data_IF_973477287326
#
_entry.id   IF_973477287326
#
_cell.length_a   1.000
_cell.length_b   1.000
_cell.length_c   1.000
_cell.angle_alpha   90.00
_cell.angle_beta   90.00
_cell.angle_gamma   90.00
#
_symmetry.space_group_name_H-M   'P 1'
#
loop_
_entity.id
_entity.type
_entity.pdbx_description
1 polymer ?
#
# COMPACT_ATOMS: atom_id res chain seq x y z
N UNK A 1 -52.11 -9.43 40.18
CA UNK A 1 -52.09 -10.12 38.44
C UNK A 1 -51.69 -8.83 37.28
N UNK A 2 -51.11 -8.40 37.41
CA UNK A 2 -50.51 -7.75 36.07
C UNK A 2 -51.13 -8.01 34.69
N UNK A 3 -51.76 -7.38 33.85
CA UNK A 3 -51.51 -7.61 32.46
C UNK A 3 -50.99 -6.58 31.60
N UNK A 4 -49.47 -6.58 31.63
CA UNK A 4 -48.57 -5.71 30.50
C UNK A 4 -48.98 -5.71 29.49
N UNK A 5 -50.30 -5.32 28.79
CA UNK A 5 -50.06 -4.40 27.51
C UNK A 5 -48.88 -4.08 26.81
N UNK A 6 -47.92 -4.88 26.43
CA UNK A 6 -47.29 -3.99 25.96
C UNK A 6 -47.80 -4.16 24.28
N UNK A 7 -48.11 -2.83 23.23
CA UNK A 7 -48.34 -3.28 22.45
C UNK A 7 -46.82 -3.46 21.25
N UNK A 8 -46.89 -4.86 20.64
CA UNK A 8 -45.72 -5.48 19.89
C UNK A 8 -45.83 -4.07 18.66
N UNK A 9 -44.83 -3.45 18.81
CA UNK A 9 -44.90 -2.64 17.42
C UNK A 9 -44.18 -3.65 15.93
N UNK A 10 -45.02 -3.79 15.31
CA UNK A 10 -44.46 -4.97 13.63
C UNK A 10 -43.06 -3.95 13.43
N UNK A 11 -41.99 -4.51 14.00
CA UNK A 11 -41.06 -4.21 13.13
C UNK A 11 -40.75 -4.84 11.94
N UNK A 12 -41.19 -4.08 11.25
CA UNK A 12 -41.29 -4.09 9.77
C UNK A 12 -39.47 -3.85 9.68
N UNK A 13 -39.40 -5.03 9.09
CA UNK A 13 -37.53 -5.40 8.70
C UNK A 13 -37.83 -4.72 7.52
N UNK A 14 -37.30 -3.20 7.06
CA UNK A 14 -36.67 -2.77 5.84
C UNK A 14 -36.18 -3.98 5.33
N UNK A 15 -36.41 -4.80 4.73
CA UNK A 15 -35.87 -5.71 4.18
C UNK A 15 -35.19 -4.77 2.73
N UNK A 16 -34.09 -4.28 2.79
CA UNK A 16 -32.94 -3.22 2.04
C UNK A 16 -32.50 -3.91 1.31
N UNK A 17 -33.49 -4.24 0.18
CA UNK A 17 -33.33 -5.45 -1.17
C UNK A 17 -31.95 -3.96 -1.86
N UNK A 18 -30.74 -4.14 -1.57
CA UNK A 18 -30.06 -3.58 -2.43
C UNK A 18 -29.86 -3.82 -3.76
N UNK A 19 -30.46 -3.64 -4.27
CA UNK A 19 -30.68 -4.13 -5.94
C UNK A 19 -28.96 -3.42 -6.71
N UNK A 20 -28.09 -4.56 -6.53
CA UNK A 20 -26.75 -4.56 -7.30
C UNK A 20 -27.15 -4.73 -8.73
N UNK A 21 -26.97 -4.15 -9.28
CA UNK A 21 -26.86 -3.79 -10.87
C UNK A 21 -25.24 -4.33 -11.43
N UNK A 22 -25.44 -5.83 -11.32
CA UNK A 22 -24.34 -6.44 -12.05
C UNK A 22 -23.78 -5.72 -13.04
N UNK A 23 -24.32 -5.26 -13.85
CA UNK A 23 -23.38 -4.32 -14.82
C UNK A 23 -23.07 -3.15 -14.02
N UNK A 24 -23.44 -2.17 -13.10
CA UNK A 24 -22.69 -1.06 -12.23
C UNK A 24 -21.31 -1.45 -11.93
N UNK A 25 -21.96 -2.82 -11.50
CA UNK A 25 -20.38 -3.29 -10.15
C UNK A 25 -19.29 -3.91 -11.40
N UNK A 26 -19.79 -4.39 -12.71
CA UNK A 26 -18.91 -4.66 -13.48
C UNK A 26 -18.23 -3.71 -14.20
N UNK A 27 -18.80 -2.25 -14.77
CA UNK A 27 -18.33 -1.36 -15.01
C UNK A 27 -17.42 -0.64 -13.97
N UNK A 28 -17.61 -0.88 -12.68
CA UNK A 28 -17.29 -0.18 -11.62
C UNK A 28 -15.39 -0.64 -11.43
N UNK A 29 -16.09 -2.15 -11.33
CA UNK A 29 -14.44 -2.93 -11.64
C UNK A 29 -13.52 -2.49 -12.66
N UNK A 30 -14.39 -2.61 -13.75
CA UNK A 30 -13.44 -2.50 -15.33
C UNK A 30 -12.55 -1.27 -14.80
N UNK A 31 -13.04 -0.24 -14.33
CA UNK A 31 -12.79 1.40 -14.41
C UNK A 31 -11.58 1.28 -13.27
N UNK A 32 -11.86 0.63 -12.14
CA UNK A 32 -11.09 0.34 -11.18
C UNK A 32 -9.53 -0.06 -11.66
N UNK A 33 -10.11 -1.14 -12.21
CA UNK A 33 -8.77 -2.37 -12.83
C UNK A 33 -7.82 -1.34 -14.10
N UNK A 34 -9.03 -0.92 -14.93
CA UNK A 34 -8.16 0.21 -16.17
C UNK A 34 -7.46 1.08 -15.28
N UNK A 35 -8.21 1.52 -14.03
CA UNK A 35 -7.35 3.23 -13.45
C UNK A 35 -5.67 2.62 -12.69
N UNK A 36 -6.36 1.39 -12.28
CA UNK A 36 -5.19 0.99 -11.61
C UNK A 36 -3.82 0.20 -12.14
N UNK A 37 -4.40 -0.25 -13.51
CA UNK A 37 -3.26 -0.80 -14.84
C UNK A 37 -2.41 0.37 -15.22
N UNK A 38 -2.98 1.49 -15.21
CA UNK A 38 -2.69 2.72 -15.99
C UNK A 38 -1.52 3.48 -14.73
N UNK A 39 -1.88 3.61 -13.52
CA UNK A 39 -1.18 4.39 -12.58
C UNK A 39 0.41 3.40 -12.83
N UNK A 40 -0.24 2.05 -12.22
CA UNK A 40 1.23 0.68 -12.54
C UNK A 40 2.10 0.98 -13.30
N UNK A 41 1.56 1.08 -14.69
CA UNK A 41 1.96 1.09 -16.40
C UNK A 41 2.76 2.27 -16.16
N UNK A 42 2.28 3.70 -15.88
CA UNK A 42 3.26 4.90 -15.49
C UNK A 42 4.33 4.79 -14.93
N UNK A 43 4.23 4.20 -13.67
CA UNK A 43 4.96 3.95 -12.68
C UNK A 43 6.12 2.89 -13.60
N UNK A 44 5.97 1.54 -13.98
CA UNK A 44 6.93 1.18 -14.60
C UNK A 44 7.88 2.01 -15.60
N UNK A 45 7.08 2.69 -16.39
CA UNK A 45 7.25 3.75 -17.45
C UNK A 45 8.42 4.70 -16.67
N UNK A 46 8.15 5.17 -15.05
CA UNK A 46 8.57 6.07 -14.55
C UNK A 46 9.97 5.77 -14.27
N UNK A 47 10.51 4.62 -13.93
CA UNK A 47 11.73 3.96 -13.27
C UNK A 47 12.48 3.21 -14.28
N UNK A 48 11.79 3.20 -15.49
CA UNK A 48 12.27 2.25 -16.92
C UNK A 48 13.60 2.46 -17.47
N UNK A 49 14.49 4.24 -16.81
CA UNK A 49 15.68 4.26 -17.74
C UNK A 49 16.38 4.04 -16.49
N UNK A 50 16.37 3.83 -15.43
CA UNK A 50 17.00 3.61 -13.63
C UNK A 50 17.54 2.78 -13.69
N UNK A 51 19.08 2.45 -13.05
CA UNK A 51 19.85 1.32 -12.59
C UNK A 51 18.80 0.75 -11.66
N UNK A 52 19.03 -0.23 -11.74
CA UNK A 52 17.74 -1.33 -10.97
C UNK A 52 17.84 -1.32 -9.42
N UNK A 53 18.62 -0.68 -8.87
CA UNK A 53 18.85 -0.68 -7.19
C UNK A 53 17.89 0.68 -6.82
N UNK A 54 18.22 1.46 -7.95
CA UNK A 54 17.33 2.78 -7.74
C UNK A 54 15.93 2.71 -8.37
N UNK A 55 15.41 2.01 -9.23
CA UNK A 55 14.29 1.74 -8.94
C UNK A 55 13.36 0.79 -7.90
N UNK A 56 13.75 0.10 -7.67
CA UNK A 56 13.89 -0.49 -5.88
C UNK A 56 13.31 0.27 -4.96
N UNK A 57 14.95 1.46 -4.78
CA UNK A 57 14.65 2.42 -3.77
C UNK A 57 13.40 3.33 -3.90
N UNK A 58 12.94 3.77 -4.96
CA UNK A 58 11.89 5.05 -5.35
C UNK A 58 10.77 4.10 -5.51
N UNK A 59 10.93 2.49 -5.64
CA UNK A 59 9.28 1.90 -5.30
C UNK A 59 9.15 2.18 -4.04
N UNK A 60 10.23 1.89 -3.45
CA UNK A 60 10.19 1.84 -1.45
C UNK A 60 9.74 3.00 -0.99
N UNK A 61 10.22 4.20 -0.93
CA UNK A 61 9.73 5.27 -0.97
C UNK A 61 8.39 5.62 -1.02
N UNK A 62 7.77 5.51 -2.36
CA UNK A 62 6.34 5.38 -3.04
C UNK A 62 5.41 4.89 -2.04
N UNK A 63 5.54 3.75 -2.02
CA UNK A 63 5.09 2.63 -1.27
C UNK A 63 4.96 3.19 0.55
N UNK A 64 5.77 3.73 0.96
CA UNK A 64 6.35 4.21 2.49
C UNK A 64 5.56 5.25 2.77
N UNK A 65 5.09 5.91 1.27
CA UNK A 65 4.42 7.56 1.45
C UNK A 65 3.26 6.91 1.49
N UNK A 66 2.75 5.71 0.86
CA UNK A 66 1.31 5.49 0.70
C UNK A 66 0.76 5.16 2.22
N UNK A 67 1.98 4.25 2.70
CA UNK A 67 1.75 3.65 4.17
C UNK A 67 1.58 4.98 5.25
N UNK A 68 1.61 5.91 4.64
CA UNK A 68 1.58 7.32 5.64
C UNK A 68 3.15 7.13 6.44
N UNK A 69 4.27 6.62 5.70
CA UNK A 69 6.17 6.89 6.23
C UNK A 69 6.43 7.24 5.11
N UNK A 70 5.92 8.22 4.44
CA UNK A 70 7.22 8.78 3.57
C UNK A 70 7.83 9.61 4.31
N UNK A 71 9.01 9.88 2.91
CA UNK A 71 10.58 11.00 3.66
C UNK A 71 10.15 12.13 3.88
N UNK A 72 11.20 12.66 5.13
CA UNK A 72 10.39 13.47 5.42
C UNK A 72 11.56 14.93 4.34
N UNK A 73 11.03 16.11 4.22
CA UNK A 73 12.01 16.82 3.24
C UNK A 73 13.35 16.75 4.07
N UNK A 74 14.58 16.95 2.59
CA UNK A 74 15.49 17.09 3.33
C UNK A 74 16.05 16.13 4.15
N UNK A 75 15.58 14.85 4.51
CA UNK A 75 16.25 13.04 5.02
C UNK A 75 17.09 12.62 3.74
N UNK A 76 18.17 12.53 4.41
CA UNK A 76 18.66 11.41 3.50
C UNK A 76 18.05 10.20 3.27
N UNK A 77 18.54 9.13 2.33
CA UNK A 77 18.40 7.74 2.03
C UNK A 77 18.38 7.07 2.95
N UNK A 78 19.73 7.05 3.74
CA UNK A 78 19.84 6.23 4.91
C UNK A 78 19.47 6.62 6.11
N UNK A 79 19.21 7.84 6.31
CA UNK A 79 17.96 8.11 7.37
C UNK A 79 16.24 7.80 7.22
N UNK A 80 15.79 7.45 6.22
CA UNK A 80 14.92 7.57 5.72
C UNK A 80 14.85 6.08 5.92
N UNK A 81 15.48 5.22 5.67
CA UNK A 81 15.86 4.18 5.75
C UNK A 81 15.48 3.25 7.43
N UNK A 82 16.49 3.97 7.73
CA UNK A 82 16.34 3.94 9.45
C UNK A 82 15.16 4.42 10.15
N UNK A 83 14.19 5.54 9.75
CA UNK A 83 13.09 5.43 10.18
C UNK A 83 12.10 4.03 9.57
N UNK A 84 11.95 4.43 8.62
CA UNK A 84 11.36 2.88 7.82
C UNK A 84 11.34 1.57 8.43
N UNK A 85 12.42 1.19 8.59
CA UNK A 85 12.68 -0.18 9.50
C UNK A 85 12.30 0.19 11.17
N UNK A 86 12.39 1.33 11.58
CA UNK A 86 11.72 1.88 13.00
C UNK A 86 9.93 1.74 13.37
N UNK A 87 9.52 2.21 11.97
CA UNK A 87 7.99 2.11 11.98
C UNK A 87 7.31 1.32 11.68
N UNK A 88 7.94 0.14 10.33
CA UNK A 88 7.80 -1.12 10.03
C UNK A 88 9.22 -2.17 10.33
N UNK A 89 8.13 -3.06 11.43
CA UNK A 89 9.32 -3.84 12.64
C UNK A 89 10.13 -5.09 11.60
N UNK A 90 9.08 -5.54 10.55
CA UNK A 90 9.22 -6.06 9.57
C UNK A 90 10.50 -5.72 8.27
N UNK A 91 10.43 -4.35 8.28
CA UNK A 91 11.40 -3.87 6.93
C UNK A 91 13.19 -3.67 7.47
N UNK A 92 13.37 -5.04 7.55
CA UNK A 92 15.06 -5.28 8.48
C UNK A 92 16.00 -4.93 7.08
N UNK A 93 15.11 -5.38 5.86
CA UNK A 93 16.40 -5.24 5.03
C UNK A 93 16.57 -3.83 4.09
N UNK A 94 15.63 -2.24 4.25
CA UNK A 94 15.61 -1.44 3.61
C UNK A 94 16.70 -0.88 4.04
N UNK A 95 17.84 -0.89 4.99
CA UNK A 95 19.11 -0.11 5.16
C UNK A 95 19.65 -0.60 4.22
N UNK A 96 20.08 -2.02 3.87
CA UNK A 96 20.99 -2.32 2.68
C UNK A 96 20.52 -2.10 1.57
N UNK A 97 19.18 -1.72 0.68
CA UNK A 97 18.14 -1.12 0.06
C UNK A 97 18.81 0.52 0.06
N UNK A 98 18.97 0.68 0.94
CA UNK A 98 19.38 2.47 0.69
C UNK A 98 20.84 1.93 0.60
N UNK A 99 21.58 1.50 0.97
CA UNK A 99 22.94 1.56 1.13
C UNK A 99 23.50 0.72 -0.75
N UNK A 100 22.74 0.23 -1.44
CA UNK A 100 22.62 -0.39 -2.39
C UNK A 100 22.34 1.06 -3.69
N UNK A 101 21.77 1.49 -3.28
CA UNK A 101 20.97 2.70 -3.99
C UNK A 101 22.00 3.71 -3.67
N UNK A 102 22.95 4.19 -3.14
CA UNK A 102 23.61 4.75 -2.68
C UNK A 102 24.82 4.77 -3.55
N UNK A 103 25.36 3.60 -3.74
CA UNK A 103 26.54 2.74 -4.24
C UNK A 103 26.13 2.97 -5.40
N UNK A 104 24.99 2.75 -5.96
CA UNK A 104 24.72 2.69 -7.47
C UNK A 104 24.59 4.12 -8.16
N UNK A 105 24.18 5.40 -7.23
CA UNK A 105 23.74 6.90 -7.44
C UNK A 105 25.23 7.60 -7.71
N UNK A 106 26.25 7.38 -6.40
CA UNK A 106 27.73 7.77 -6.56
C UNK A 106 28.64 6.75 -7.16
N UNK A 107 28.57 5.48 -7.23
CA UNK A 107 29.77 4.74 -7.47
C UNK A 107 29.02 4.09 -8.84
N UNK A 108 29.96 4.10 -9.93
CA UNK A 108 30.22 3.79 -11.16
C UNK A 108 30.02 1.90 -11.38
N UNK A 109 29.27 1.13 -10.94
CA UNK A 109 28.88 -0.29 -11.52
C UNK A 109 27.91 -0.66 -10.27
N UNK A 110 27.06 -1.07 -10.65
CA UNK A 110 25.82 -2.14 -10.02
C UNK A 110 26.24 -3.59 -11.03
N UNK A 111 26.54 -4.76 -10.29
CA UNK A 111 26.60 -5.92 -11.09
C UNK A 111 25.38 -6.90 -10.94
N UNK A 112 25.29 -7.27 -12.01
CA UNK A 112 23.76 -8.05 -12.41
C UNK A 112 23.90 -9.31 -11.20
N UNK A 113 24.61 -9.82 -10.73
CA UNK A 113 24.84 -10.77 -9.73
C UNK A 113 23.84 -10.31 -8.17
N UNK A 114 24.65 -8.64 -8.29
CA UNK A 114 24.35 -7.89 -7.09
C UNK A 114 23.01 -8.05 -7.04
N UNK A 115 21.49 -7.82 -8.13
CA UNK A 115 20.29 -7.20 -8.43
C UNK A 115 19.28 -8.29 -7.96
N UNK A 116 19.80 -9.80 -8.62
CA UNK A 116 18.91 -10.67 -7.94
C UNK A 116 19.16 -11.57 -6.94
N UNK A 117 19.87 -10.67 -5.72
CA UNK A 117 19.78 -10.93 -4.34
C UNK A 117 19.18 -9.86 -3.95
N UNK A 118 19.34 -8.52 -4.28
CA UNK A 118 18.53 -7.60 -3.76
C UNK A 118 16.68 -7.74 -4.55
N UNK A 119 16.37 -8.56 -5.42
CA UNK A 119 15.30 -9.33 -5.85
C UNK A 119 14.72 -9.31 -4.65
N UNK A 120 15.01 -11.00 -4.14
CA UNK A 120 14.75 -11.51 -2.86
C UNK A 120 14.61 -10.94 -2.00
N UNK A 121 15.58 -10.51 -1.67
CA UNK A 121 15.46 -9.21 -0.23
C UNK A 121 14.07 -8.09 -0.20
N UNK A 122 13.90 -7.68 -1.71
CA UNK A 122 12.58 -6.93 -1.46
C UNK A 122 11.42 -7.46 -1.58
N UNK A 123 11.52 -8.34 -2.09
CA UNK A 123 10.12 -8.97 -1.63
C UNK A 123 9.16 -9.28 -0.38
N UNK A 124 9.68 -9.67 0.64
CA UNK A 124 9.45 -9.43 2.30
C UNK A 124 8.81 -8.02 2.23
N UNK A 125 10.37 -6.89 2.41
CA UNK A 125 9.75 -5.90 2.75
C UNK A 125 8.55 -5.15 2.01
N UNK A 126 8.55 -5.56 0.49
CA UNK A 126 7.20 -5.04 -0.44
C UNK A 126 5.71 -5.46 0.40
N UNK A 127 5.91 -6.80 0.87
CA UNK A 127 4.87 -7.37 1.42
C UNK A 127 4.47 -6.79 2.76
N UNK A 128 5.44 -6.40 3.79
CA UNK A 128 5.11 -5.47 4.59
C UNK A 128 4.49 -3.91 4.43
N UNK A 129 5.09 -3.35 3.69
CA UNK A 129 4.72 -2.26 2.96
C UNK A 129 3.14 -2.40 2.22
N UNK A 130 3.17 -3.23 2.10
CA UNK A 130 1.38 -3.16 0.93
C UNK A 130 0.56 -3.80 1.85
N UNK A 131 0.86 -4.91 2.93
CA UNK A 131 -0.30 -4.78 4.07
C UNK A 131 -0.21 -3.82 5.23
N UNK A 132 0.80 -3.45 5.42
CA UNK A 132 0.72 -1.80 6.08
C UNK A 132 -0.49 -0.82 4.99
N UNK A 133 -0.42 -0.91 3.76
CA UNK A 133 -1.11 0.01 3.14
C UNK A 133 -2.72 -0.22 3.43
N UNK A 134 -2.86 -1.98 2.99
CA UNK A 134 -4.50 -2.21 3.33
C UNK A 134 -4.66 -2.45 4.74
N UNK A 135 -4.12 -2.36 5.57
CA UNK A 135 -4.46 -2.44 7.15
C UNK A 135 -5.08 -0.88 7.25
N UNK A 136 -4.31 0.34 6.61
CA UNK A 136 -4.93 1.46 6.49
C UNK A 136 -5.73 1.76 5.84
N UNK A 137 -6.46 1.41 4.54
CA UNK A 137 -7.10 1.53 3.91
C UNK A 137 -8.70 0.80 4.79
N UNK A 138 -8.64 -0.31 4.99
CA UNK A 138 -9.50 -1.33 5.85
C UNK A 138 -9.97 -0.68 7.17
N UNK A 139 -8.83 0.06 8.29
CA UNK A 139 -9.08 1.17 9.15
C UNK A 139 -10.28 2.09 8.67
N UNK A 140 -9.82 2.83 7.91
CA UNK A 140 -10.45 3.92 7.39
C UNK A 140 -12.12 3.17 6.93
N UNK A 141 -12.00 2.32 6.07
CA UNK A 141 -13.72 2.06 5.50
C UNK A 141 -14.50 1.67 6.59
N UNK A 142 -13.34 0.90 8.06
CA UNK A 142 -14.80 0.80 9.22
C UNK A 142 -15.14 2.07 10.01
N UNK A 143 -14.81 3.03 10.28
CA UNK A 143 -14.65 4.35 10.66
C UNK A 143 -15.85 4.76 10.21
N UNK A 144 -15.66 4.58 8.76
CA UNK A 144 -17.65 4.99 8.22
C UNK A 144 -18.57 4.43 8.56
N UNK A 145 -18.91 3.19 8.39
CA UNK A 145 -20.31 2.37 9.12
C UNK A 145 -20.34 2.45 10.39
N UNK A 146 -19.81 3.18 11.39
CA UNK A 146 -19.95 3.70 12.94
C UNK A 146 -21.03 5.25 12.75
N UNK A 147 -21.31 5.98 12.16
CA UNK A 147 -21.91 7.06 12.00
C UNK A 147 -23.12 6.99 11.10
N UNK A 148 -23.57 5.91 10.57
CA UNK A 148 -24.91 6.23 10.30
C UNK A 148 -26.14 5.14 10.85
#
# INVERSE_FOLDING_TARGET
MPVDQNPSIPATSIEQKRDYNPLLTLGVAAFITLFAGSVFFGWQRSVAGLPYSQQLWEKTVRLATWAGHGPRTGQTPAEFALSLKRSVREAKDVTMLAAAYNRSRFGKREPEEEKAILAEMWSPLRNALVGSIVRRITRRGRTLNEDR
#
